data_IF_067198901277
#
_entry.id   IF_067198901277
#
_cell.length_a   1.000
_cell.length_b   1.000
_cell.length_c   1.000
_cell.angle_alpha   90.00
_cell.angle_beta   90.00
_cell.angle_gamma   90.00
#
_symmetry.space_group_name_H-M   'P 1'
#
loop_
_entity.id
_entity.type
_entity.pdbx_description
1 polymer ?
#
# COMPACT_ATOMS: atom_id res chain seq x y z
N UNK A 1 -25.44 -15.27 -2.35
CA UNK A 1 -26.06 -15.26 -1.45
C UNK A 1 -27.21 -14.36 -1.17
N UNK A 2 -28.86 -14.04 -1.32
CA UNK A 2 -29.27 -13.16 -0.89
C UNK A 2 -29.46 -12.34 0.28
N UNK A 3 -29.11 -10.98 0.55
CA UNK A 3 -29.55 -10.20 1.78
C UNK A 3 -30.86 -10.04 1.98
N UNK A 4 -31.07 -10.23 3.56
CA UNK A 4 -32.56 -10.00 3.74
C UNK A 4 -32.83 -8.65 3.76
N UNK A 5 -31.98 -7.63 3.92
CA UNK A 5 -32.07 -6.74 4.08
C UNK A 5 -32.37 -5.34 2.67
N UNK A 6 -31.10 -5.50 1.70
CA UNK A 6 -30.99 -5.13 0.65
C UNK A 6 -31.94 -5.83 -0.68
N UNK A 7 -31.96 -7.04 -0.18
CA UNK A 7 -33.38 -7.91 -1.62
C UNK A 7 -31.80 -8.57 -2.37
N UNK A 8 -30.62 -7.99 -2.44
CA UNK A 8 -29.82 -8.09 -3.24
C UNK A 8 -28.96 -9.47 -3.34
N UNK A 9 -28.66 -9.80 -4.50
CA UNK A 9 -27.72 -11.08 -4.50
C UNK A 9 -26.37 -10.95 -4.05
N UNK A 10 -25.65 -11.52 -3.65
CA UNK A 10 -24.44 -11.08 -2.44
C UNK A 10 -23.49 -12.03 -3.06
N UNK A 11 -22.16 -11.88 -3.11
CA UNK A 11 -21.22 -13.06 -2.99
C UNK A 11 -20.92 -13.66 -1.30
N UNK A 12 -20.75 -14.86 -0.99
CA UNK A 12 -20.42 -15.45 0.54
C UNK A 12 -19.76 -14.35 1.16
N UNK A 13 -18.63 -13.81 0.87
CA UNK A 13 -17.61 -12.90 1.54
C UNK A 13 -18.52 -11.91 1.96
N UNK A 14 -19.61 -11.03 1.62
CA UNK A 14 -20.06 -10.15 1.84
C UNK A 14 -20.88 -10.20 2.80
N UNK A 15 -20.87 -11.67 3.47
CA UNK A 15 -21.65 -11.44 4.55
C UNK A 15 -20.44 -11.92 5.63
N UNK A 16 -21.19 -11.69 7.36
CA UNK A 16 -20.17 -11.74 8.23
C UNK A 16 -19.78 -13.62 8.15
N UNK A 17 -18.28 -13.88 7.95
CA UNK A 17 -17.71 -15.19 7.99
C UNK A 17 -18.01 -15.78 9.43
N UNK A 18 -18.96 -15.25 10.31
CA UNK A 18 -19.34 -16.30 11.63
C UNK A 18 -20.46 -15.14 11.91
N UNK A 19 -21.24 -15.76 12.95
CA UNK A 19 -22.43 -15.47 13.69
C UNK A 19 -22.72 -13.75 13.83
N UNK A 20 -23.43 -12.83 14.10
CA UNK A 20 -22.88 -11.60 14.53
C UNK A 20 -22.56 -11.35 15.94
N UNK A 21 -22.89 -11.90 16.32
CA UNK A 21 -22.72 -12.33 17.87
C UNK A 21 -22.24 -13.94 17.97
N UNK A 22 -21.27 -14.49 18.89
CA UNK A 22 -21.62 -15.40 19.63
C UNK A 22 -22.36 -16.42 19.78
N UNK A 23 -23.22 -15.74 20.44
CA UNK A 23 -24.69 -15.73 21.43
C UNK A 23 -25.40 -15.88 20.51
N UNK A 24 -25.44 -15.76 19.06
CA UNK A 24 -26.39 -15.65 18.25
C UNK A 24 -26.38 -17.37 17.16
N UNK A 25 -27.80 -17.84 17.74
CA UNK A 25 -27.60 -19.28 17.03
C UNK A 25 -28.53 -19.53 15.42
N UNK A 26 -27.94 -18.69 14.72
CA UNK A 26 -28.47 -18.34 13.37
C UNK A 26 -27.21 -18.14 12.56
N UNK A 27 -27.39 -18.26 11.35
CA UNK A 27 -26.32 -17.97 10.00
C UNK A 27 -26.67 -16.75 9.68
N UNK A 28 -26.25 -15.49 9.87
CA UNK A 28 -26.59 -14.14 9.37
C UNK A 28 -27.01 -14.16 7.62
N UNK A 29 -28.03 -13.58 7.44
CA UNK A 29 -28.93 -13.28 6.66
C UNK A 29 -28.62 -11.87 5.93
N UNK A 30 -28.22 -10.71 6.46
CA UNK A 30 -27.74 -9.66 6.42
C UNK A 30 -26.02 -9.39 6.09
N UNK A 31 -26.03 -8.90 4.67
CA UNK A 31 -24.74 -8.48 4.28
C UNK A 31 -24.12 -7.89 5.14
N UNK A 32 -22.67 -7.66 5.60
CA UNK A 32 -22.40 -6.75 6.11
C UNK A 32 -22.34 -5.43 5.88
N UNK A 33 -22.49 -4.44 5.07
CA UNK A 33 -22.92 -3.39 4.71
C UNK A 33 -24.67 -2.75 5.21
N UNK A 34 -25.30 -3.71 5.04
CA UNK A 34 -26.56 -3.49 5.69
C UNK A 34 -26.28 -3.82 7.27
N UNK A 35 -25.67 -4.91 7.62
CA UNK A 35 -25.43 -4.89 9.14
C UNK A 35 -24.80 -3.93 9.43
N UNK A 36 -24.30 -2.99 9.33
CA UNK A 36 -23.36 -1.48 9.61
C UNK A 36 -24.50 -0.55 10.08
N UNK A 37 -24.99 -0.23 8.53
CA UNK A 37 -26.07 0.47 8.36
C UNK A 37 -26.99 0.25 9.61
N UNK A 38 -27.37 -0.93 9.99
CA UNK A 38 -28.67 -1.17 10.72
C UNK A 38 -28.28 -0.89 12.69
N UNK A 39 -27.03 -1.55 12.79
CA UNK A 39 -26.07 -0.87 13.67
C UNK A 39 -25.71 0.76 13.83
N UNK A 40 -26.06 1.60 13.38
CA UNK A 40 -25.50 2.67 12.84
C UNK A 40 -24.51 3.19 13.64
N UNK A 41 -23.76 2.68 12.99
CA UNK A 41 -22.21 2.74 13.41
C UNK A 41 -21.62 4.44 13.46
N UNK A 42 -22.34 5.25 12.92
CA UNK A 42 -21.78 6.81 12.90
C UNK A 42 -22.34 7.61 13.94
N UNK A 43 -23.18 6.92 14.78
CA UNK A 43 -24.04 7.67 15.87
C UNK A 43 -23.13 7.05 17.14
N UNK A 44 -22.63 8.13 18.56
CA UNK A 44 -21.85 7.88 19.06
C UNK A 44 -23.07 8.11 20.01
N UNK A 45 -24.05 8.68 19.63
CA UNK A 45 -24.89 9.81 21.10
C UNK A 45 -25.63 8.65 21.62
N UNK A 46 -25.82 7.64 21.34
CA UNK A 46 -27.03 7.29 21.84
C UNK A 46 -26.75 5.76 23.02
N UNK A 47 -27.18 5.90 24.03
CA UNK A 47 -27.26 4.82 24.90
C UNK A 47 -28.06 3.43 25.07
N UNK A 48 -28.65 3.52 23.44
CA UNK A 48 -29.12 2.10 23.06
C UNK A 48 -28.39 0.59 22.87
N UNK A 49 -29.13 -0.11 23.74
CA UNK A 49 -28.47 -1.37 23.42
C UNK A 49 -29.05 -1.78 22.12
N UNK A 50 -27.56 -1.87 21.26
CA UNK A 50 -27.68 -2.39 19.91
C UNK A 50 -27.49 -4.11 20.10
N UNK A 51 -28.52 -4.47 19.44
CA UNK A 51 -28.87 -5.95 19.07
C UNK A 51 -28.58 -6.64 17.79
N UNK A 52 -28.47 -7.98 18.17
CA UNK A 52 -28.59 -8.29 16.30
C UNK A 52 -29.69 -7.84 15.87
N UNK A 53 -30.27 -7.74 14.27
CA UNK A 53 -31.10 -7.03 13.72
C UNK A 53 -31.86 -9.08 13.20
N UNK A 54 -31.30 -10.08 13.99
CA UNK A 54 -32.06 -11.45 13.21
C UNK A 54 -32.47 -12.02 14.19
N UNK A 55 -31.63 -11.63 15.75
CA UNK A 55 -32.60 -11.96 17.20
C UNK A 55 -32.32 -11.27 17.72
N UNK A 56 -32.64 -11.39 19.34
CA UNK A 56 -33.30 -10.33 20.93
C UNK A 56 -31.17 -10.35 20.98
N UNK A 57 -30.23 -11.28 20.76
CA UNK A 57 -29.11 -11.25 21.70
C UNK A 57 -28.28 -9.90 21.66
N UNK A 58 -27.96 -9.11 22.28
CA UNK A 58 -26.92 -7.98 22.59
C UNK A 58 -25.37 -8.21 21.99
N UNK A 59 -24.83 -6.97 21.41
CA UNK A 59 -23.68 -6.56 20.67
C UNK A 59 -22.98 -5.94 21.71
N UNK A 60 -22.02 -6.64 22.45
CA UNK A 60 -20.94 -5.72 23.05
C UNK A 60 -20.28 -4.87 22.41
N UNK A 61 -19.85 -3.66 22.90
CA UNK A 61 -19.17 -2.54 22.25
C UNK A 61 -17.59 -3.56 21.30
N UNK A 62 -16.91 -4.01 22.08
CA UNK A 62 -16.10 -4.69 21.32
C UNK A 62 -16.52 -5.64 20.07
N UNK A 63 -17.04 -6.71 20.13
CA UNK A 63 -17.87 -7.34 19.05
C UNK A 63 -18.33 -6.17 18.07
N UNK A 64 -18.83 -5.42 18.18
CA UNK A 64 -19.34 -4.14 17.48
C UNK A 64 -18.53 -3.32 16.76
N UNK A 65 -16.83 -3.02 17.72
CA UNK A 65 -15.55 -2.72 17.00
C UNK A 65 -15.22 -3.49 15.86
N UNK A 66 -15.36 -5.07 16.28
CA UNK A 66 -14.95 -6.06 15.70
C UNK A 66 -15.35 -6.22 14.19
N UNK A 67 -16.74 -6.35 14.46
CA UNK A 67 -18.06 -5.93 12.87
C UNK A 67 -17.56 -4.85 12.34
N UNK A 68 -17.08 -3.69 13.11
CA UNK A 68 -16.75 -2.37 11.95
C UNK A 68 -15.33 -2.41 11.23
N UNK A 69 -14.41 -3.29 12.26
CA UNK A 69 -12.86 -3.69 11.39
C UNK A 69 -13.02 -4.93 10.06
N UNK A 70 -13.99 -5.38 10.28
CA UNK A 70 -14.23 -6.68 9.57
C UNK A 70 -15.24 -5.85 8.12
N UNK A 71 -15.85 -4.65 8.35
CA UNK A 71 -16.30 -4.17 7.35
C UNK A 71 -15.62 -3.07 6.84
N UNK A 72 -14.69 -2.33 7.39
CA UNK A 72 -13.04 -1.76 6.97
C UNK A 72 -12.59 -2.64 6.30
N UNK A 73 -11.97 -3.54 6.97
CA UNK A 73 -11.54 -4.41 5.68
C UNK A 73 -11.88 -5.58 4.84
N UNK A 74 -12.69 -5.33 4.93
CA UNK A 74 -13.69 -6.28 3.88
C UNK A 74 -13.31 -6.20 1.97
N UNK A 75 -12.38 -7.42 1.76
CA UNK A 75 -12.24 -6.85 0.02
C UNK A 75 -12.84 -6.65 -0.88
N UNK A 76 -14.50 -6.61 -0.57
CA UNK A 76 -15.12 -5.97 -1.60
C UNK A 76 -15.84 -4.43 -1.39
N UNK A 77 -14.83 -3.79 -0.56
CA UNK A 77 -15.05 -2.40 -0.04
C UNK A 77 -14.20 -2.13 -0.94
N UNK A 78 -13.33 -2.72 -1.80
CA UNK A 78 -12.33 -1.57 -2.48
C UNK A 78 -13.22 -2.87 -3.82
N UNK A 79 -13.73 -2.73 -5.37
CA UNK A 79 -13.95 -3.53 -5.59
C UNK A 79 -12.95 -4.17 -6.14
N UNK A 80 -12.75 -5.14 -6.25
CA UNK A 80 -11.14 -5.80 -6.08
C UNK A 80 -11.81 -7.28 -7.51
N UNK A 81 -13.12 -7.53 -6.96
CA UNK A 81 -13.70 -8.46 -7.50
C UNK A 81 -14.36 -8.11 -9.26
N UNK A 82 -14.39 -6.61 -9.08
CA UNK A 82 -14.75 -6.34 -10.52
C UNK A 82 -13.25 -5.69 -11.11
N UNK A 83 -12.34 -5.84 -10.36
CA UNK A 83 -11.30 -5.76 -11.86
C UNK A 83 -10.72 -7.15 -12.02
N UNK A 84 -11.80 -7.57 -13.00
CA UNK A 84 -10.95 -9.22 -13.57
C UNK A 84 -12.39 -10.19 -14.04
N UNK A 85 -13.84 -9.64 -14.01
CA UNK A 85 -14.64 -10.52 -14.22
C UNK A 85 -16.04 -9.12 -15.28
N UNK A 86 -15.64 -8.71 -16.01
CA UNK A 86 -15.99 -8.47 -17.12
C UNK A 86 -17.35 -9.26 -17.35
N UNK A 87 -18.44 -10.09 -17.56
CA UNK A 87 -19.08 -11.38 -18.17
C UNK A 87 -18.57 -10.79 -19.26
N UNK A 88 -18.09 -11.72 -20.20
CA UNK A 88 -18.39 -11.83 -22.08
C UNK A 88 -19.91 -12.12 -21.97
N UNK A 89 -20.26 -10.28 -22.28
CA UNK A 89 -21.10 -10.84 -23.47
C UNK A 89 -21.22 -11.53 -24.55
N UNK A 90 -21.44 -12.37 -24.58
CA UNK A 90 -21.31 -13.41 -26.03
C UNK A 90 -22.11 -12.86 -27.09
N UNK A 91 -21.81 -11.87 -27.65
CA UNK A 91 -21.96 -11.87 -28.98
C UNK A 91 -21.31 -12.49 -29.74
N UNK A 92 -21.20 -13.92 -30.07
CA UNK A 92 -20.73 -14.83 -31.08
C UNK A 92 -21.47 -13.99 -32.53
N UNK A 93 -20.23 -13.15 -33.14
CA UNK A 93 -20.50 -12.95 -34.85
C UNK A 93 -19.66 -11.56 -34.47
N UNK A 94 -18.58 -10.71 -34.76
CA UNK A 94 -17.95 -10.37 -35.55
C UNK A 94 -16.43 -10.74 -35.95
N UNK A 95 -15.86 -11.03 -37.43
CA UNK A 95 -15.15 -10.77 -37.87
C UNK A 95 -13.97 -10.00 -37.54
N UNK A 96 -12.99 -10.41 -37.52
CA UNK A 96 -11.57 -8.98 -37.14
C UNK A 96 -11.93 -7.38 -37.40
N UNK A 97 -11.50 -7.06 -36.31
CA UNK A 97 -12.51 -5.23 -36.38
C UNK A 97 -12.53 -4.76 -34.84
N UNK A 98 -11.10 -4.24 -34.66
CA UNK A 98 -10.43 -3.35 -33.87
C UNK A 98 -11.65 -3.20 -32.56
N UNK A 99 -11.16 -4.03 -31.62
CA UNK A 99 -11.68 -4.12 -30.35
C UNK A 99 -11.27 -2.68 -29.77
N UNK A 100 -12.37 -1.91 -29.44
CA UNK A 100 -12.45 -0.45 -28.81
C UNK A 100 -12.35 -0.45 -27.44
N UNK A 101 -11.68 0.09 -26.44
CA UNK A 101 -11.99 0.56 -25.03
C UNK A 101 -10.70 1.04 -24.62
N UNK A 102 -10.87 0.72 -23.09
CA UNK A 102 -9.62 1.29 -22.22
C UNK A 102 -9.03 0.33 -21.17
N UNK A 103 -7.81 -0.15 -21.32
CA UNK A 103 -7.15 -0.75 -19.91
C UNK A 103 -6.49 0.35 -19.47
N UNK A 104 -6.48 -0.03 -17.61
CA UNK A 104 -6.10 0.91 -16.32
C UNK A 104 -4.68 0.09 -15.95
N UNK A 105 -3.57 1.08 -15.70
CA UNK A 105 -2.43 0.71 -14.84
C UNK A 105 -2.36 1.36 -13.55
N UNK A 106 -2.23 0.57 -12.47
CA UNK A 106 -2.65 0.67 -10.98
C UNK A 106 -1.32 0.82 -10.50
N UNK A 107 -1.01 1.68 -9.98
CA UNK A 107 0.30 2.29 -8.82
C UNK A 107 -0.31 1.45 -7.49
N UNK A 108 0.71 1.60 -6.94
CA UNK A 108 1.17 1.05 -5.37
C UNK A 108 0.08 1.76 -4.39
N UNK A 109 0.34 3.47 -4.66
CA UNK A 109 -0.43 4.44 -3.98
C UNK A 109 -1.94 4.72 -4.69
N UNK A 110 -2.17 3.75 -5.34
CA UNK A 110 -3.69 3.57 -6.19
C UNK A 110 -3.85 4.91 -7.03
N UNK A 111 -2.64 5.53 -7.16
CA UNK A 111 -3.05 6.21 -8.70
C UNK A 111 -3.20 4.98 -10.09
N UNK A 112 -4.49 5.61 -10.43
CA UNK A 112 -4.67 4.96 -11.82
C UNK A 112 -4.35 5.90 -13.48
N UNK A 113 -4.12 4.86 -13.98
CA UNK A 113 -3.54 5.36 -15.43
C UNK A 113 -4.62 5.19 -16.36
N UNK A 114 -4.86 5.62 -17.76
CA UNK A 114 -6.03 5.07 -18.94
C UNK A 114 -5.38 5.07 -19.82
N UNK A 115 -4.93 3.73 -20.89
CA UNK A 115 -4.43 3.96 -21.96
C UNK A 115 -5.33 3.17 -22.95
N UNK A 116 -5.33 3.57 -23.89
CA UNK A 116 -6.21 3.00 -25.15
C UNK A 116 -6.10 1.56 -25.56
N UNK A 117 -7.36 0.56 -25.55
CA UNK A 117 -6.55 -0.90 -25.78
C UNK A 117 -6.34 -1.17 -27.08
N UNK A 118 -6.60 -0.52 -27.91
CA UNK A 118 -6.27 -0.73 -29.41
C UNK A 118 -5.21 0.14 -30.10
N UNK A 119 -4.44 1.02 -29.10
CA UNK A 119 -3.42 1.48 -29.30
C UNK A 119 -2.36 0.99 -28.90
N UNK A 120 -2.33 -0.38 -27.50
CA UNK A 120 -1.57 -0.93 -27.29
C UNK A 120 -1.72 -2.37 -28.22
N UNK A 121 -0.68 -2.43 -28.60
CA UNK A 121 -0.37 -3.52 -29.41
C UNK A 121 0.18 -5.34 -28.58
N UNK A 122 1.37 -4.94 -27.84
CA UNK A 122 1.62 -5.67 -27.34
C UNK A 122 2.66 -4.88 -25.98
N UNK A 123 2.79 -5.90 -24.99
CA UNK A 123 3.35 -5.51 -23.33
C UNK A 123 4.91 -4.17 -23.57
N UNK A 124 5.84 -4.78 -24.61
CA UNK A 124 6.66 -3.51 -24.82
C UNK A 124 6.25 -2.01 -25.01
N UNK A 125 5.21 -2.33 -26.15
CA UNK A 125 4.14 -0.43 -26.28
C UNK A 125 3.56 -0.61 -25.61
N UNK A 126 3.42 -0.92 -24.12
CA UNK A 126 2.76 -0.44 -22.84
C UNK A 126 3.44 -0.20 -22.37
N UNK A 127 4.77 -0.69 -21.68
CA UNK A 127 6.03 -0.21 -21.34
C UNK A 127 6.64 1.28 -21.53
N UNK A 128 6.66 1.20 -22.88
CA UNK A 128 6.73 3.03 -24.06
C UNK A 128 5.58 3.60 -23.47
N UNK A 129 4.49 3.56 -23.31
CA UNK A 129 3.55 4.51 -22.78
C UNK A 129 3.24 5.05 -21.70
N UNK A 130 4.01 3.70 -20.77
CA UNK A 130 3.88 4.11 -19.21
C UNK A 130 4.75 4.99 -19.16
N UNK A 131 5.83 4.74 -19.87
CA UNK A 131 7.71 6.12 -19.44
C UNK A 131 6.94 6.98 -19.89
N UNK A 132 6.50 7.34 -21.25
CA UNK A 132 6.05 8.54 -21.56
C UNK A 132 4.86 9.05 -20.98
N UNK A 133 3.85 8.46 -20.07
CA UNK A 133 2.98 8.89 -19.50
C UNK A 133 2.90 9.13 -17.98
N UNK A 134 4.16 8.27 -17.28
CA UNK A 134 4.44 8.32 -15.64
C UNK A 134 5.69 9.08 -15.80
N UNK A 135 6.60 8.85 -16.35
CA UNK A 135 8.39 9.35 -16.59
C UNK A 135 9.00 7.70 -15.84
N UNK A 136 8.10 6.36 -16.12
CA UNK A 136 9.05 5.90 -15.47
C UNK A 136 9.24 4.76 -16.25
N UNK A 137 10.66 4.65 -16.04
CA UNK A 137 11.96 3.56 -17.39
C UNK A 137 11.26 2.11 -17.23
N UNK A 138 11.36 1.82 -18.62
CA UNK A 138 10.58 0.31 -19.35
C UNK A 138 11.68 -0.87 -18.22
N UNK A 139 12.66 -0.77 -17.86
CA UNK A 139 13.39 -1.55 -16.85
C UNK A 139 12.69 -1.70 -15.55
N UNK A 140 12.22 -0.65 -14.92
CA UNK A 140 12.02 -0.23 -13.82
C UNK A 140 10.34 -0.43 -13.33
N UNK A 141 9.62 -0.86 -14.62
CA UNK A 141 7.96 -1.27 -14.57
C UNK A 141 8.17 -2.96 -14.31
N UNK A 142 7.34 -3.10 -13.27
CA UNK A 142 6.81 -4.68 -12.86
C UNK A 142 5.78 -4.88 -13.02
N UNK A 143 5.00 -5.50 -14.20
CA UNK A 143 3.69 -5.16 -14.34
C UNK A 143 2.93 -6.89 -14.26
N UNK A 144 2.22 -6.50 -12.82
CA UNK A 144 1.50 -7.55 -12.81
C UNK A 144 -0.12 -8.00 -13.32
N UNK A 145 -0.92 -9.25 -13.86
CA UNK A 145 -2.14 -8.91 -13.94
C UNK A 145 -2.44 -10.69 -13.41
N UNK A 146 -3.43 -10.81 -12.80
CA UNK A 146 -3.89 -11.94 -12.04
C UNK A 146 -2.69 -12.36 -11.69
N UNK A 147 -2.09 -12.00 -10.68
CA UNK A 147 -1.05 -12.57 -9.77
C UNK A 147 -0.05 -12.79 -10.63
N UNK A 148 0.33 -12.57 -12.16
CA UNK A 148 1.44 -12.97 -12.82
C UNK A 148 1.95 -11.68 -13.13
N UNK A 149 3.31 -11.83 -13.27
CA UNK A 149 4.17 -10.85 -14.13
C UNK A 149 4.31 -11.26 -15.11
N UNK A 150 4.36 -9.96 -16.02
CA UNK A 150 3.81 -10.10 -17.58
C UNK A 150 5.17 -9.69 -17.87
N UNK A 151 5.35 -10.86 -19.15
CA UNK A 151 6.76 -10.94 -19.65
C UNK A 151 6.68 -10.14 -21.41
N UNK A 152 7.67 -9.72 -21.30
CA UNK A 152 7.45 -8.87 -22.62
C UNK A 152 7.59 -9.82 -24.10
N UNK A 153 7.84 -10.79 -23.78
CA UNK A 153 8.28 -12.30 -24.73
C UNK A 153 7.85 -13.74 -24.62
N UNK A 154 7.54 -13.97 -25.59
CA UNK A 154 7.22 -15.27 -25.67
C UNK A 154 8.68 -16.11 -25.70
N UNK A 155 8.56 -17.66 -25.44
CA UNK A 155 9.56 -18.86 -25.93
C UNK A 155 9.73 -18.51 -27.32
N UNK A 156 10.64 -18.00 -27.61
CA UNK A 156 11.13 -17.81 -29.11
C UNK A 156 11.37 -16.09 -29.31
N UNK A 157 11.16 -15.29 -28.55
CA UNK A 157 11.57 -14.03 -28.18
C UNK A 157 10.32 -12.95 -29.12
N UNK A 158 8.82 -13.65 -29.42
CA UNK A 158 8.25 -12.76 -29.98
C UNK A 158 7.31 -12.24 -28.93
N UNK A 159 6.86 -10.44 -29.17
CA UNK A 159 6.72 -9.86 -28.19
C UNK A 159 5.22 -10.76 -27.50
N UNK A 160 4.77 -10.54 -26.07
CA UNK A 160 3.58 -10.81 -25.98
C UNK A 160 2.82 -9.82 -25.96
N UNK A 161 1.18 -10.29 -27.03
CA UNK A 161 0.25 -9.22 -26.91
C UNK A 161 -0.77 -9.24 -25.69
N UNK A 162 -1.37 -8.18 -25.97
CA UNK A 162 -2.63 -8.04 -24.21
C UNK A 162 -3.48 -8.92 -24.36
N UNK A 163 -3.85 -9.71 -25.90
CA UNK A 163 -5.25 -10.90 -25.98
C UNK A 163 -3.94 -11.84 -25.61
N UNK A 164 -2.87 -12.63 -25.91
CA UNK A 164 -1.98 -13.18 -25.23
C UNK A 164 -1.91 -13.60 -24.26
N UNK A 165 -2.52 -12.47 -23.02
CA UNK A 165 -2.30 -12.44 -22.06
C UNK A 165 -3.59 -12.07 -21.32
N UNK A 166 -4.75 -12.41 -21.85
CA UNK A 166 -6.17 -12.42 -22.01
C UNK A 166 -6.05 -11.42 -21.27
N UNK A 167 -6.06 -10.30 -21.57
CA UNK A 167 -6.15 -8.19 -21.19
C UNK A 167 -7.10 -8.10 -21.91
N UNK A 168 -8.06 -7.51 -21.82
CA UNK A 168 -8.87 -7.08 -22.79
C UNK A 168 -9.65 -5.84 -22.19
N UNK A 169 -10.51 -4.79 -22.96
CA UNK A 169 -10.95 -3.89 -22.37
C UNK A 169 -11.77 -3.89 -21.01
N UNK A 170 -11.23 -2.99 -19.77
CA UNK A 170 -11.74 -2.81 -19.07
C UNK A 170 -10.53 -3.57 -17.87
N UNK A 171 -9.96 -4.34 -18.01
CA UNK A 171 -8.45 -5.04 -17.50
C UNK A 171 -8.06 -3.74 -16.38
N UNK A 172 -7.13 -4.26 -15.46
CA UNK A 172 -6.38 -3.37 -14.43
C UNK A 172 -5.16 -3.99 -14.48
N UNK A 173 -4.00 -3.46 -14.26
CA UNK A 173 -3.06 -4.16 -14.44
C UNK A 173 -1.84 -3.76 -13.24
N UNK A 174 -1.78 -4.23 -12.72
CA UNK A 174 -0.93 -3.29 -11.50
C UNK A 174 0.60 -2.84 -11.66
N UNK A 175 1.15 -2.01 -11.48
CA UNK A 175 2.46 -1.40 -11.98
C UNK A 175 3.39 -1.08 -10.71
N UNK A 176 4.45 -2.08 -10.16
CA UNK A 176 5.55 -1.75 -9.27
C UNK A 176 6.40 -1.48 -9.80
N UNK A 177 6.92 0.17 -9.33
CA UNK A 177 7.98 0.64 -9.87
C UNK A 177 9.19 0.16 -8.82
N UNK A 178 10.21 -0.50 -9.63
CA UNK A 178 10.80 -0.80 -8.92
C UNK A 178 12.37 0.08 -9.01
N UNK A 179 12.65 0.73 -8.16
CA UNK A 179 14.30 2.04 -8.16
C UNK A 179 15.20 1.33 -8.33
N UNK A 180 15.31 -0.14 -7.42
CA UNK A 180 16.60 -0.66 -7.40
C UNK A 180 16.78 -1.87 -7.27
N UNK A 181 17.51 -2.78 -7.83
CA UNK A 181 17.59 -3.93 -7.68
C UNK A 181 19.20 -4.53 -6.63
N UNK A 182 18.88 -4.71 -5.62
CA UNK A 182 20.52 -4.64 -4.82
C UNK A 182 20.38 -6.19 -4.86
N UNK A 183 21.20 -6.96 -6.16
CA UNK A 183 21.85 -7.85 -6.09
C UNK A 183 22.77 -8.45 -5.42
N UNK A 184 23.49 -9.67 -5.63
CA UNK A 184 24.61 -9.86 -4.71
C UNK A 184 25.85 -9.58 -5.29
N UNK A 185 26.11 -9.08 -6.27
CA UNK A 185 26.74 -8.02 -6.69
C UNK A 185 27.29 -6.76 -6.78
N UNK A 186 26.06 -5.98 -6.08
CA UNK A 186 26.28 -5.07 -5.66
C UNK A 186 26.30 -4.71 -4.07
N UNK A 187 26.25 -5.91 -3.64
CA UNK A 187 26.73 -6.10 -2.05
C UNK A 187 26.18 -4.93 -1.28
N UNK A 188 25.01 -4.71 -1.63
CA UNK A 188 24.36 -3.45 -0.42
C UNK A 188 23.93 -4.29 0.76
N UNK A 189 25.09 -3.91 1.92
CA UNK A 189 24.62 -4.64 3.02
C UNK A 189 24.22 -3.54 4.45
N UNK A 190 24.29 -2.36 3.99
CA UNK A 190 24.04 -1.58 5.31
C UNK A 190 23.19 -0.32 4.38
N UNK A 191 21.73 0.05 4.50
CA UNK A 191 20.92 0.70 4.44
C UNK A 191 20.74 1.78 5.08
N UNK A 192 21.42 2.93 5.01
CA UNK A 192 20.86 4.17 5.68
C UNK A 192 19.66 5.19 4.99
N UNK A 193 18.20 5.58 6.37
CA UNK A 193 17.67 6.12 5.54
C UNK A 193 18.23 7.95 6.86
N UNK A 194 18.33 8.81 5.65
CA UNK A 194 19.00 9.95 6.77
C UNK A 194 18.07 11.07 6.35
N UNK A 195 16.97 11.92 7.78
CA UNK A 195 16.14 12.49 6.92
C UNK A 195 16.26 13.84 7.83
N UNK A 196 16.43 14.78 7.06
CA UNK A 196 16.70 16.15 7.47
C UNK A 196 15.27 17.23 7.23
N UNK A 197 15.07 18.03 8.16
CA UNK A 197 13.95 19.45 8.38
C UNK A 197 14.63 20.66 8.81
N UNK A 198 14.08 21.59 8.38
CA UNK A 198 13.70 22.56 9.21
C UNK A 198 12.62 23.11 10.17
N UNK A 199 12.51 24.09 11.07
CA UNK A 199 11.11 23.70 12.20
C UNK A 199 10.04 24.97 11.17
N UNK A 200 8.77 24.24 11.84
CA UNK A 200 7.57 24.82 10.53
C UNK A 200 8.03 26.27 10.98
N UNK A 201 6.99 27.03 9.26
CA UNK A 201 7.50 28.52 8.81
C UNK A 201 7.28 29.12 9.75
N UNK A 202 6.22 29.23 10.38
CA UNK A 202 4.99 30.17 11.32
C UNK A 202 5.10 29.27 12.87
N UNK A 203 5.43 28.22 12.67
CA UNK A 203 5.74 27.48 14.34
C UNK A 203 6.77 27.54 15.17
N UNK A 204 6.28 27.05 16.40
CA UNK A 204 7.14 26.90 17.00
C UNK A 204 8.41 25.64 16.64
N UNK A 205 9.04 25.01 17.47
CA UNK A 205 9.98 23.60 17.45
C UNK A 205 8.83 22.14 17.08
N UNK A 206 9.13 21.59 15.94
CA UNK A 206 8.32 20.17 15.81
C UNK A 206 9.10 19.46 14.97
N UNK A 207 8.29 17.86 14.61
CA UNK A 207 9.19 16.64 14.30
C UNK A 207 8.28 16.62 13.36
N UNK A 208 9.23 16.04 12.11
CA UNK A 208 9.26 15.32 11.21
C UNK A 208 9.66 13.98 11.10
N UNK A 209 8.93 13.06 11.50
CA UNK A 209 9.50 11.78 11.88
C UNK A 209 9.59 10.85 10.49
N UNK A 210 10.68 10.35 10.38
CA UNK A 210 11.14 9.09 9.60
C UNK A 210 10.84 7.85 10.93
N UNK A 211 10.18 7.00 9.77
CA UNK A 211 9.96 5.50 10.34
C UNK A 211 10.21 4.11 9.82
N UNK A 212 10.58 3.33 10.34
CA UNK A 212 10.52 2.16 9.52
C UNK A 212 10.23 0.79 10.37
N UNK A 213 8.89 0.52 9.55
CA UNK A 213 8.24 -0.99 9.69
C UNK A 213 8.29 -1.65 8.59
N UNK A 214 8.97 -2.76 10.03
CA UNK A 214 9.31 -4.60 9.69
C UNK A 214 8.04 -5.42 9.51
N UNK A 215 8.13 -5.95 8.27
CA UNK A 215 7.13 -7.20 8.00
C UNK A 215 8.20 -8.42 7.81
N UNK A 216 6.91 -9.26 8.32
CA UNK A 216 7.03 -10.88 7.63
C UNK A 216 5.71 -11.47 7.24
N UNK A 217 6.03 -11.08 5.82
CA UNK A 217 4.80 -11.12 4.86
C UNK A 217 4.03 -10.21 5.46
N UNK A 218 2.71 -9.97 4.99
CA UNK A 218 1.96 -9.41 5.57
C UNK A 218 1.84 -8.79 7.15
N UNK A 219 2.68 -9.59 8.00
CA UNK A 219 2.29 -9.35 9.19
C UNK A 219 3.30 -8.45 9.78
N UNK A 220 2.81 -7.28 10.57
CA UNK A 220 3.54 -5.98 11.35
C UNK A 220 4.60 -6.71 12.24
N UNK A 221 5.97 -6.70 12.05
CA UNK A 221 6.91 -7.50 13.11
C UNK A 221 7.43 -6.40 14.07
N UNK A 222 7.61 -5.13 13.46
CA UNK A 222 8.61 -3.99 14.33
C UNK A 222 8.52 -2.91 13.92
N UNK A 223 8.64 -1.48 15.35
CA UNK A 223 8.95 -0.08 13.99
C UNK A 223 9.92 0.31 14.66
N UNK A 224 10.53 0.73 14.25
CA UNK A 224 11.61 1.89 14.39
C UNK A 224 11.63 3.33 14.10
N UNK A 225 11.53 4.02 15.23
CA UNK A 225 10.79 5.78 15.40
C UNK A 225 11.75 6.26 16.45
N UNK A 226 11.32 7.61 16.51
CA UNK A 226 11.85 8.05 17.30
C UNK A 226 12.16 7.57 18.84
N UNK A 227 10.80 7.26 19.58
CA UNK A 227 10.90 5.75 21.17
C UNK A 227 11.15 4.99 20.46
N UNK A 228 11.35 3.89 19.79
CA UNK A 228 11.92 2.81 19.39
C UNK A 228 13.11 2.36 18.80
N UNK A 229 13.83 3.23 19.49
CA UNK A 229 15.39 3.28 18.42
C UNK A 229 16.17 2.02 18.53
N UNK A 230 15.85 0.97 19.27
CA UNK A 230 17.05 0.11 19.31
C UNK A 230 16.32 -1.17 20.33
N UNK A 231 16.35 -2.21 19.79
CA UNK A 231 16.18 -3.69 20.70
C UNK A 231 17.42 -4.30 20.40
N UNK A 232 18.06 -4.69 21.55
CA UNK A 232 18.86 -5.50 22.24
C UNK A 232 18.74 -6.61 21.67
N UNK A 233 17.98 -7.48 21.39
CA UNK A 233 17.39 -8.41 20.71
C UNK A 233 17.19 -8.87 19.43
N UNK A 234 17.46 -7.72 18.86
CA UNK A 234 16.81 -7.60 17.51
C UNK A 234 18.15 -6.29 16.86
N UNK A 235 19.65 -6.21 17.12
CA UNK A 235 20.67 -5.72 17.14
C UNK A 235 20.75 -5.13 15.45
N UNK A 236 20.07 -5.52 14.61
CA UNK A 236 20.71 -5.17 13.14
C UNK A 236 20.08 -3.79 12.46
N UNK A 237 18.73 -3.14 13.39
CA UNK A 237 18.66 -1.84 12.99
C UNK A 237 18.92 -0.97 13.94
N UNK A 238 19.13 -0.12 14.36
CA UNK A 238 18.83 1.94 15.30
C UNK A 238 18.25 2.32 14.19
N UNK A 239 17.44 3.48 14.96
CA UNK A 239 16.96 4.66 14.98
C UNK A 239 18.33 6.11 15.53
N UNK A 240 17.82 7.02 15.33
CA UNK A 240 18.98 7.84 16.04
C UNK A 240 18.48 8.43 17.27
N UNK A 241 16.88 8.81 17.27
CA UNK A 241 16.00 9.58 18.05
C UNK A 241 16.00 10.78 16.95
N UNK A 242 15.29 11.47 18.15
CA UNK A 242 15.50 13.45 17.40
C UNK A 242 17.35 13.62 17.84
N UNK A 243 17.78 14.17 16.86
CA UNK A 243 18.89 15.21 16.25
C UNK A 243 18.72 16.66 16.31
N UNK A 244 18.29 17.33 17.29
CA UNK A 244 18.24 18.83 17.38
C UNK A 244 19.00 19.86 17.33
N UNK A 245 18.57 20.53 16.48
CA UNK A 245 19.77 21.84 16.16
C UNK A 245 18.78 23.15 16.46
N UNK A 246 18.11 23.28 17.78
CA UNK A 246 17.60 24.73 17.87
C UNK A 246 18.20 25.92 17.46
N UNK A 247 18.90 26.15 17.72
CA UNK A 247 20.19 27.33 17.10
C UNK A 247 19.91 27.62 15.55
N UNK A 248 20.09 26.90 14.62
CA UNK A 248 19.63 26.88 13.35
C UNK A 248 18.23 26.23 13.05
N UNK A 249 17.43 26.14 13.89
CA UNK A 249 16.10 25.80 14.08
C UNK A 249 16.18 24.31 12.98
N UNK A 250 16.82 23.53 12.78
CA UNK A 250 17.09 21.90 12.02
C UNK A 250 16.65 20.75 13.29
N UNK A 251 16.11 19.72 12.43
CA UNK A 251 15.95 18.79 13.03
C UNK A 251 16.74 17.49 11.92
N UNK A 252 16.94 16.40 12.15
CA UNK A 252 17.88 15.12 11.85
C UNK A 252 17.20 13.88 12.52
N UNK A 253 17.07 13.38 11.73
CA UNK A 253 17.23 11.83 12.01
C UNK A 253 17.46 10.45 11.24
N UNK A 254 18.15 9.84 12.10
CA UNK A 254 18.36 8.70 10.68
C UNK A 254 18.35 7.26 11.41
N UNK A 255 17.61 6.41 10.40
CA UNK A 255 18.10 4.78 10.58
C UNK A 255 18.43 4.17 9.66
N UNK A 256 19.64 3.11 10.54
CA UNK A 256 20.52 1.96 9.62
C UNK A 256 19.89 0.70 9.84
N UNK A 257 20.14 -0.30 8.89
CA UNK A 257 19.75 -1.19 8.85
C UNK A 257 20.96 -2.38 8.37
N UNK A 258 21.18 -3.18 8.31
CA UNK A 258 22.36 -4.23 8.22
C UNK A 258 21.02 -5.66 7.56
N UNK A 259 21.20 -5.05 6.06
CA UNK A 259 20.19 -5.86 5.53
C UNK A 259 21.17 -7.42 5.52
N UNK A 260 22.10 -8.00 5.20
CA UNK A 260 23.12 -9.06 5.34
C UNK A 260 22.70 -9.86 6.44
N UNK A 261 22.40 -9.14 7.61
CA UNK A 261 21.67 -9.62 8.97
C UNK A 261 21.28 -9.63 9.77
N UNK A 262 19.66 -8.91 8.59
CA UNK A 262 18.57 -9.47 9.23
C UNK A 262 17.84 -10.74 8.83
N UNK A 263 16.68 -11.11 9.83
CA UNK A 263 16.36 -12.58 10.24
C UNK A 263 15.69 -12.62 8.23
N UNK A 264 15.98 -14.01 8.67
CA UNK A 264 15.09 -14.29 7.02
C UNK A 264 13.55 -14.44 6.91
N UNK A 265 12.98 -14.26 8.00
CA UNK A 265 11.38 -13.73 7.87
C UNK A 265 11.17 -12.95 7.80
N UNK A 266 12.16 -12.01 8.33
CA UNK A 266 11.67 -10.25 7.74
C UNK A 266 11.82 -9.99 6.38
N UNK A 267 11.06 -9.57 5.74
CA UNK A 267 10.79 -9.67 4.24
C UNK A 267 10.70 -8.03 3.43
N UNK A 268 10.15 -7.35 4.44
CA UNK A 268 9.65 -6.12 4.06
C UNK A 268 9.83 -5.07 5.37
N UNK A 269 10.73 -3.77 4.78
CA UNK A 269 10.71 -2.64 5.37
C UNK A 269 10.46 -1.16 4.98
N UNK A 270 9.13 -0.83 5.55
CA UNK A 270 8.65 -0.33 4.93
C UNK A 270 9.40 1.53 5.53
N UNK A 271 9.51 2.45 4.68
CA UNK A 271 10.17 4.10 5.43
C UNK A 271 8.50 4.57 4.95
N UNK A 272 8.39 5.31 5.88
CA UNK A 272 7.43 6.04 6.14
C UNK A 272 7.96 7.79 6.73
N UNK A 273 7.74 8.44 6.05
CA UNK A 273 7.73 10.04 6.53
C UNK A 273 6.18 10.41 7.18
N UNK A 274 6.08 10.83 8.86
CA UNK A 274 4.91 11.53 8.93
C UNK A 274 5.46 12.59 9.96
N UNK A 275 4.33 13.60 9.84
CA UNK A 275 4.44 15.02 10.72
C UNK A 275 4.14 14.67 12.36
N UNK A 276 4.78 15.07 13.33
CA UNK A 276 4.05 15.35 15.11
C UNK A 276 3.41 15.91 14.91
N UNK A 277 3.47 16.98 15.42
CA UNK A 277 2.19 18.09 15.72
C UNK A 277 1.63 18.42 14.55
N UNK A 278 2.49 19.01 13.72
CA UNK A 278 2.48 19.75 12.29
C UNK A 278 0.81 19.53 11.40
N UNK A 279 0.15 20.14 10.97
CA UNK A 279 -0.90 19.53 10.60
C UNK A 279 -0.44 18.93 9.34
N UNK A 280 0.46 18.90 8.56
CA UNK A 280 1.03 18.63 6.88
C UNK A 280 2.36 18.12 6.60
N UNK A 281 3.55 17.44 6.50
CA UNK A 281 4.73 16.96 6.07
C UNK A 281 4.99 18.53 5.36
N UNK A 282 3.97 19.14 4.41
CA UNK A 282 4.31 20.33 3.80
C UNK A 282 4.60 21.70 5.08
N UNK A 283 4.21 21.77 6.23
CA UNK A 283 4.70 22.90 7.20
C UNK A 283 6.15 23.09 7.24
N UNK A 284 6.91 22.05 7.49
CA UNK A 284 8.35 21.61 7.73
C UNK A 284 9.53 22.43 6.51
N UNK A 285 10.16 23.38 6.96
CA UNK A 285 10.86 24.21 6.10
C UNK A 285 11.96 22.82 5.33
N UNK A 286 12.21 22.96 3.90
CA UNK A 286 12.94 22.60 3.18
C UNK A 286 13.42 20.53 3.75
N UNK A 287 12.51 20.42 4.12
CA UNK A 287 12.55 18.86 4.27
C UNK A 287 12.90 17.99 3.34
N UNK A 288 14.01 16.98 3.54
CA UNK A 288 14.96 16.42 2.45
C UNK A 288 15.44 15.09 3.25
N UNK A 289 15.35 13.68 2.85
CA UNK A 289 15.63 12.58 2.29
C UNK A 289 16.64 11.91 1.58
N UNK A 290 17.61 11.07 2.16
CA UNK A 290 18.70 10.25 1.55
C UNK A 290 18.06 8.91 2.20
N UNK A 291 18.45 7.69 0.72
CA UNK A 291 17.92 6.56 1.15
C UNK A 291 18.98 5.48 0.30
N UNK A 292 20.23 5.16 1.40
CA UNK A 292 21.51 5.30 0.70
C UNK A 292 22.01 3.61 1.34
N UNK A 293 23.13 3.14 0.59
CA UNK A 293 24.67 2.75 0.38
C UNK A 293 25.39 3.81 1.27
N UNK A 294 25.72 3.92 2.77
CA UNK A 294 27.06 4.86 2.92
C UNK A 294 28.18 4.81 2.25
N UNK A 295 28.44 3.95 1.36
CA UNK A 295 29.68 3.24 0.29
C UNK A 295 29.39 3.85 -0.86
N UNK A 296 27.83 4.11 -1.16
CA UNK A 296 27.89 5.02 -2.32
C UNK A 296 26.96 6.07 -2.19
N UNK A 297 27.49 7.07 -1.55
CA UNK A 297 26.36 7.94 -1.32
C UNK A 297 25.85 8.94 -2.27
N UNK A 298 26.44 9.21 -3.02
CA UNK A 298 26.10 9.72 -4.54
C UNK A 298 24.62 9.10 -5.06
N UNK A 299 24.57 7.64 -5.27
CA UNK A 299 23.50 7.01 -5.48
C UNK A 299 22.42 6.57 -4.49
N UNK A 300 21.19 7.69 -4.38
CA UNK A 300 20.07 7.44 -3.51
C UNK A 300 19.12 5.70 -4.31
N UNK A 301 19.05 5.30 -3.50
CA UNK A 301 18.07 3.98 -3.46
C UNK A 301 16.60 4.33 -3.50
N UNK A 302 16.12 5.60 -3.35
CA UNK A 302 15.06 6.37 -3.29
C UNK A 302 14.98 7.79 -3.54
N UNK A 303 13.90 8.04 -4.71
CA UNK A 303 14.05 9.74 -5.16
C UNK A 303 12.65 9.79 -5.11
N UNK A 304 11.31 9.56 -3.84
CA UNK A 304 10.27 10.36 -3.76
C UNK A 304 10.79 11.49 -3.39
N UNK A 305 9.67 12.25 -4.29
CA UNK A 305 9.70 14.09 -4.08
C UNK A 305 8.59 14.14 -2.98
N UNK A 306 8.67 14.61 -1.80
CA UNK A 306 8.35 14.79 -0.75
C UNK A 306 7.19 16.20 -0.81
N UNK A 307 7.42 17.20 -2.11
CA UNK A 307 6.18 18.13 -2.08
C UNK A 307 5.06 17.02 -2.65
N UNK A 308 5.14 16.14 -2.77
CA UNK A 308 3.97 15.45 -2.99
C UNK A 308 3.33 14.93 -2.10
N UNK A 309 3.42 14.77 -0.87
CA UNK A 309 3.02 14.80 0.07
C UNK A 309 2.97 16.04 1.07
N UNK A 310 3.16 16.80 0.58
CA UNK A 310 3.16 18.39 1.42
C UNK A 310 1.73 18.72 1.96
N UNK A 311 0.25 18.17 1.47
CA UNK A 311 -0.69 18.30 2.00
C UNK A 311 -1.29 16.95 3.08
N UNK A 312 -0.15 16.23 3.26
CA UNK A 312 -0.50 14.68 4.01
C UNK A 312 0.35 15.18 5.36
N UNK A 313 -0.15 13.82 6.04
CA UNK A 313 0.34 13.82 7.89
C UNK A 313 1.09 12.80 7.59
N UNK A 314 1.35 11.85 6.76
CA UNK A 314 2.00 11.03 6.43
C UNK A 314 2.22 10.25 4.99
N UNK A 315 3.25 9.77 4.82
CA UNK A 315 3.49 9.26 3.41
C UNK A 315 4.57 8.00 3.46
N UNK A 316 4.54 6.60 3.36
CA UNK A 316 4.60 5.54 2.84
C UNK A 316 5.23 5.64 1.47
N UNK A 317 6.82 6.12 1.64
CA UNK A 317 7.70 6.48 0.74
C UNK A 317 8.35 5.56 -0.67
N UNK A 318 8.56 4.47 0.60
CA UNK A 318 9.04 2.90 -0.64
C UNK A 318 8.90 2.30 0.65
N UNK A 319 9.37 0.78 -0.12
CA UNK A 319 9.01 -0.45 0.33
C UNK A 319 10.83 -1.28 -0.46
N UNK A 320 11.21 -1.42 1.07
CA UNK A 320 12.82 -2.46 0.50
C UNK A 320 12.40 -3.84 0.96
N UNK A 321 12.14 -4.56 -0.08
CA UNK A 321 11.37 -5.89 -0.03
C UNK A 321 12.48 -6.78 -0.46
N UNK A 322 12.42 -8.08 -0.09
CA UNK A 322 13.09 -9.24 -0.19
C UNK A 322 12.61 -9.97 -1.24
N UNK A 323 13.64 -10.43 -2.02
CA UNK A 323 13.41 -10.86 -3.60
C UNK A 323 13.74 -12.49 -3.60
N UNK A 324 14.53 -13.26 -2.58
CA UNK A 324 14.93 -14.15 -2.29
C UNK A 324 16.15 -14.45 -2.80
N UNK A 325 16.96 -15.47 -2.33
CA UNK A 325 18.22 -15.74 -2.20
C UNK A 325 19.20 -14.70 -1.75
N UNK A 326 18.79 -13.70 -0.51
CA UNK A 326 19.28 -12.60 0.24
C UNK A 326 19.79 -11.46 -0.87
N UNK A 327 18.89 -11.52 -1.88
CA UNK A 327 18.63 -10.00 -2.52
C UNK A 327 17.45 -9.32 -2.18
N UNK A 328 17.60 -7.84 -2.23
CA UNK A 328 16.73 -6.75 -1.81
C UNK A 328 16.09 -6.26 -2.70
N UNK A 329 15.07 -5.25 -3.06
CA UNK A 329 14.79 -4.11 -3.97
C UNK A 329 14.20 -3.37 -3.44
N UNK A 330 13.89 -2.07 -3.87
CA UNK A 330 13.51 -1.14 -3.44
C UNK A 330 12.64 -0.39 -4.19
N UNK A 331 11.17 -0.42 -3.61
CA UNK A 331 9.89 -0.29 -4.36
C UNK A 331 9.14 1.46 -4.37
N UNK A 332 9.18 2.18 -5.37
CA UNK A 332 8.46 3.18 -5.25
C UNK A 332 6.71 2.93 -4.85
N UNK A 333 6.80 3.24 -3.01
CA UNK A 333 5.34 3.04 -2.73
C UNK A 333 4.45 4.39 -3.14
N UNK A 334 4.97 5.91 -3.04
CA UNK A 334 4.20 6.86 -2.29
C UNK A 334 2.62 7.01 -1.72
N UNK A 335 2.75 6.16 -1.22
CA UNK A 335 0.73 6.01 -0.24
C UNK A 335 0.90 7.16 0.39
N UNK A 336 -0.08 8.21 0.13
CA UNK A 336 -0.24 8.60 1.51
C UNK A 336 -1.19 8.65 2.54
N UNK A 337 -0.99 9.09 3.66
CA UNK A 337 -1.82 8.46 4.50
C UNK A 337 -2.33 9.68 6.19
N UNK A 338 -3.07 9.49 6.43
CA UNK A 338 -4.19 9.96 7.72
C UNK A 338 -3.41 9.81 8.91
N UNK A 339 -2.57 8.84 9.40
CA UNK A 339 -1.96 9.02 10.54
C UNK A 339 -0.75 9.78 10.34
N UNK A 340 0.19 9.76 11.27
CA UNK A 340 0.89 10.56 12.17
C UNK A 340 1.97 9.81 12.98
N UNK A 341 3.11 10.80 13.29
CA UNK A 341 4.05 9.97 14.61
C UNK A 341 3.19 9.38 15.85
N UNK A 342 1.90 9.98 16.03
CA UNK A 342 1.35 9.43 17.20
C UNK A 342 0.58 8.67 17.00
N UNK A 343 -0.01 8.54 15.88
CA UNK A 343 -1.29 7.35 15.54
C UNK A 343 -0.50 6.75 14.18
N UNK A 344 -0.26 5.66 14.18
CA UNK A 344 -0.15 4.94 13.30
C UNK A 344 -0.57 3.64 12.72
N UNK A 345 -1.95 3.35 13.11
CA UNK A 345 -3.25 2.60 12.89
C UNK A 345 -3.52 2.99 10.96
N UNK A 346 -3.54 4.47 10.56
CA UNK A 346 -3.97 4.69 9.27
C UNK A 346 -2.63 4.73 8.40
N UNK A 347 -1.72 4.39 8.75
CA UNK A 347 -0.03 4.02 8.11
C UNK A 347 -0.52 2.75 8.28
N UNK A 348 -0.79 1.48 8.79
CA UNK A 348 -0.19 0.32 8.79
C UNK A 348 -1.56 -0.15 7.93
N UNK A 349 -2.72 0.71 8.22
CA UNK A 349 -4.05 0.05 7.22
C UNK A 349 -3.45 0.47 5.37
N UNK A 350 -3.21 1.67 5.29
CA UNK A 350 -2.23 2.16 3.67
C UNK A 350 -1.56 1.47 3.57
N UNK A 351 -0.49 0.92 4.56
CA UNK A 351 0.32 0.01 4.06
C UNK A 351 -0.16 -1.84 3.75
N UNK A 352 -1.65 -2.10 4.28
CA UNK A 352 -1.87 -3.15 3.44
C UNK A 352 -2.26 -3.09 2.53
N UNK A 353 -3.07 -1.99 1.93
CA UNK A 353 -3.28 -1.76 0.84
C UNK A 353 -2.27 -1.70 0.04
N UNK A 354 -1.17 -1.31 0.00
CA UNK A 354 0.00 -1.50 -0.73
C UNK A 354 0.63 -3.01 -1.15
N UNK A 355 -0.50 -3.87 -0.89
CA UNK A 355 0.18 -5.56 -0.83
C UNK A 355 0.90 -5.33 -2.03
N UNK A 356 2.46 -5.93 -1.94
CA UNK A 356 3.23 -6.70 -2.89
C UNK A 356 3.17 -8.25 -3.42
N UNK A 357 2.04 -8.61 -2.92
CA UNK A 357 1.96 -10.02 -3.38
C UNK A 357 0.42 -10.12 -3.27
N UNK A 358 -0.20 -10.99 -4.44
CA UNK A 358 -1.66 -11.07 -4.75
C UNK A 358 -1.99 -12.53 -5.07
#
# INVERSE_FOLDING_TARGET
MKCSQCKGDKLSKEFPPTTVTERCNHIPSYCLRCLVKNLDLTNTNNQKSRKCPECPEKITAEELKLLTLAWDKAPFKIDVDSIGKVKLTQNTNAADGNIKGEIYVVLLNGQKCTFQYNQIKNIPVLRQEIRKKLNVDEGKQKLIFNGAELQDRKAGGVPNTLQDLNIGPGSHIQLIVVLYNITRAESIKNLTFDLFWGYPANGTQDYLDGTCLLYVGEVFFRKYDYASVFYPSFPHMKHSGDLMDNANKRGHQRITAKLDQLPAEVTQLYFVLSSFKSPTIGHFKTPSFKLIDETQPDKPLCSYQLEQAAESQAVIMCCVSRVGQGMWQVIQIGKLSRGNAEDYDPIEYSIGQCALFG
#
